data_IF_204461890188
#
_entry.id   IF_204461890188
#
_cell.length_a   1.000
_cell.length_b   1.000
_cell.length_c   1.000
_cell.angle_alpha   90.00
_cell.angle_beta   90.00
_cell.angle_gamma   90.00
#
_symmetry.space_group_name_H-M   'P 1'
#
loop_
_entity.id
_entity.type
_entity.pdbx_description
1 polymer ?
#
# COMPACT_ATOMS: atom_id res chain seq x y z
N UNK A 1 5.60 -7.36 20.04
CA UNK A 1 5.65 -7.10 18.68
C UNK A 1 4.58 -5.81 18.09
N UNK A 2 2.92 -6.60 18.97
CA UNK A 2 1.82 -5.74 18.46
C UNK A 2 1.37 -4.47 18.76
N UNK A 3 1.90 -4.44 19.67
CA UNK A 3 2.40 -2.61 20.78
C UNK A 3 3.15 -1.64 20.42
N UNK A 4 3.88 -2.20 19.49
CA UNK A 4 4.91 -1.13 19.00
C UNK A 4 4.04 -0.79 17.45
N UNK A 5 3.71 -1.83 16.72
CA UNK A 5 2.76 -1.47 15.68
C UNK A 5 1.77 -0.63 15.80
N UNK A 6 1.06 -0.53 17.01
CA UNK A 6 -0.35 0.46 17.83
C UNK A 6 0.90 1.62 17.99
N UNK A 7 1.79 1.57 18.19
CA UNK A 7 2.50 2.59 19.32
C UNK A 7 3.08 3.70 17.98
N UNK A 8 3.82 2.68 16.61
CA UNK A 8 3.78 3.59 15.36
C UNK A 8 2.59 4.52 14.89
N UNK A 9 1.64 3.98 14.86
CA UNK A 9 0.08 4.20 14.42
C UNK A 9 -0.55 5.54 15.21
N UNK A 10 0.01 5.14 16.68
CA UNK A 10 -0.83 6.20 17.38
C UNK A 10 0.56 7.62 17.77
N UNK A 11 2.04 6.91 17.11
CA UNK A 11 3.06 8.36 16.58
C UNK A 11 2.88 9.27 16.03
N UNK A 12 2.32 8.75 14.62
CA UNK A 12 1.21 9.67 13.95
C UNK A 12 0.25 10.49 14.41
N UNK A 13 0.40 11.78 14.33
CA UNK A 13 -1.12 12.17 14.52
C UNK A 13 -2.48 12.14 13.75
N UNK A 14 -3.18 12.41 13.86
CA UNK A 14 -4.08 11.95 13.25
C UNK A 14 -4.11 12.81 11.88
N UNK A 15 -3.63 14.48 12.16
CA UNK A 15 -2.90 14.80 10.79
C UNK A 15 -2.08 14.48 9.82
N UNK A 16 -1.08 13.70 10.62
CA UNK A 16 -0.37 13.10 9.65
C UNK A 16 -0.80 12.20 9.40
N UNK A 17 -1.54 11.15 9.86
CA UNK A 17 -1.73 9.96 8.79
C UNK A 17 -2.76 10.68 7.83
N UNK A 18 -3.40 11.23 7.78
CA UNK A 18 -4.27 11.72 7.07
C UNK A 18 -3.49 12.67 5.94
N UNK A 19 -2.44 13.22 6.07
CA UNK A 19 -1.29 13.86 5.37
C UNK A 19 -0.56 12.63 4.42
N UNK A 20 -0.54 11.37 5.24
CA UNK A 20 -0.37 10.29 4.26
C UNK A 20 -0.80 9.58 3.27
N UNK A 21 -2.33 9.64 3.69
CA UNK A 21 -3.41 9.29 2.78
C UNK A 21 -3.19 9.88 1.54
N UNK A 22 -2.85 11.31 1.46
CA UNK A 22 -3.16 12.72 0.60
C UNK A 22 -1.58 12.22 0.26
N UNK A 23 -0.86 11.85 0.71
CA UNK A 23 0.43 11.55 -0.50
C UNK A 23 0.41 10.66 -0.89
N UNK A 24 0.08 9.36 -0.22
CA UNK A 24 0.04 8.46 -1.23
C UNK A 24 -1.10 8.35 -2.39
N UNK A 25 -2.31 9.06 -2.07
CA UNK A 25 -2.88 9.16 -3.29
C UNK A 25 -2.36 10.06 -4.30
N UNK A 26 -1.82 10.84 -4.09
CA UNK A 26 -0.40 11.37 -5.22
C UNK A 26 0.56 10.80 -5.65
N UNK A 27 0.88 10.24 -5.07
CA UNK A 27 2.13 9.21 -5.34
C UNK A 27 1.53 8.31 -6.82
N UNK A 28 -0.13 7.48 -5.80
CA UNK A 28 -0.63 6.64 -6.67
C UNK A 28 -0.67 7.49 -8.61
N UNK A 29 -1.27 8.73 -7.99
CA UNK A 29 -1.73 9.38 -10.10
C UNK A 29 -0.46 10.05 -10.34
N UNK A 30 0.37 10.01 -9.77
CA UNK A 30 2.24 9.75 -10.16
C UNK A 30 2.66 8.76 -10.69
N UNK A 31 2.10 7.41 -10.09
CA UNK A 31 2.87 6.47 -10.94
C UNK A 31 1.93 5.99 -11.71
N UNK A 32 0.13 6.64 -11.74
CA UNK A 32 -0.52 6.58 -13.57
C UNK A 32 0.15 7.46 -14.83
N UNK A 33 0.76 8.74 -14.28
CA UNK A 33 1.25 9.56 -15.26
C UNK A 33 2.93 9.46 -15.60
N UNK A 34 3.64 9.14 -14.35
CA UNK A 34 5.14 9.11 -14.57
C UNK A 34 5.34 7.71 -14.71
N UNK A 35 4.69 6.50 -14.34
CA UNK A 35 4.61 4.90 -15.49
C UNK A 35 4.84 5.40 -16.52
N UNK A 36 4.34 6.51 -17.90
CA UNK A 36 4.48 6.92 -18.98
C UNK A 36 5.32 7.56 -19.21
N UNK A 37 5.87 8.03 -18.47
CA UNK A 37 7.28 9.14 -18.78
C UNK A 37 8.79 9.01 -18.05
N UNK A 38 8.76 7.64 -16.98
CA UNK A 38 10.34 7.63 -16.38
C UNK A 38 10.57 6.64 -15.69
N UNK A 39 11.64 6.04 -15.22
CA UNK A 39 11.86 5.02 -14.43
C UNK A 39 11.41 4.62 -13.10
N UNK A 40 10.45 4.20 -12.66
CA UNK A 40 10.18 4.12 -10.85
C UNK A 40 11.15 3.22 -10.30
N UNK A 41 11.29 3.59 -8.92
CA UNK A 41 11.91 3.43 -7.88
C UNK A 41 10.72 2.79 -6.74
N UNK A 42 11.63 1.93 -5.86
CA UNK A 42 11.02 1.62 -4.65
C UNK A 42 10.15 2.69 -3.69
N UNK A 43 10.70 3.79 -3.77
CA UNK A 43 10.51 5.39 -2.90
C UNK A 43 8.69 5.47 -3.68
N UNK A 44 8.96 5.35 -4.83
CA UNK A 44 8.04 6.14 -6.12
C UNK A 44 6.72 5.47 -5.23
N UNK A 45 6.10 3.89 -4.93
CA UNK A 45 5.34 3.35 -4.81
C UNK A 45 4.68 4.02 -3.13
N UNK A 46 3.68 3.82 -3.31
CA UNK A 46 2.19 4.00 -1.97
C UNK A 46 2.26 2.76 -1.36
N UNK A 47 3.39 2.14 -0.53
CA UNK A 47 2.91 0.96 0.15
C UNK A 47 2.18 1.35 1.18
N UNK A 48 1.52 0.57 1.01
CA UNK A 48 -0.23 1.07 2.35
C UNK A 48 0.39 0.14 3.76
N UNK A 49 1.47 0.96 4.21
CA UNK A 49 2.05 0.69 5.70
C UNK A 49 2.21 2.62 6.09
N UNK A 50 2.31 2.66 7.07
CA UNK A 50 2.24 4.12 7.81
C UNK A 50 3.77 4.60 7.98
N UNK A 51 4.51 3.67 7.75
CA UNK A 51 5.98 4.15 7.55
C UNK A 51 6.35 3.33 6.54
N UNK A 52 7.49 4.50 5.57
CA UNK A 52 7.75 4.10 4.54
C UNK A 52 8.95 3.18 4.91
N UNK A 53 8.72 1.81 3.92
CA UNK A 53 9.14 0.66 3.95
C UNK A 53 10.53 0.88 3.33
N UNK A 54 11.88 0.28 3.93
CA UNK A 54 12.99 0.28 3.30
C UNK A 54 13.39 -0.98 2.13
N UNK A 55 12.51 -1.80 2.45
CA UNK A 55 12.91 -3.43 1.73
C UNK A 55 12.16 -3.56 1.75
N UNK A 56 11.59 -5.45 1.00
CA UNK A 56 10.08 -6.17 1.13
C UNK A 56 9.57 -6.47 2.41
N UNK A 57 10.65 -6.40 3.35
CA UNK A 57 10.80 -7.39 4.73
C UNK A 57 9.63 -6.16 5.35
N UNK A 58 9.76 -4.70 5.15
CA UNK A 58 9.04 -3.85 6.13
C UNK A 58 7.18 -3.78 5.85
N UNK A 59 6.85 -4.63 4.56
CA UNK A 59 5.81 -4.97 4.06
C UNK A 59 5.18 -6.24 4.44
N UNK A 60 4.75 -6.04 5.49
CA UNK A 60 4.19 -7.28 6.38
C UNK A 60 2.60 -7.15 6.65
N UNK A 61 1.95 -7.93 6.66
CA UNK A 61 0.59 -8.41 6.90
C UNK A 61 0.18 -7.61 8.12
N UNK A 62 0.69 -7.61 9.03
CA UNK A 62 0.45 -6.49 10.16
C UNK A 62 0.22 -4.97 10.20
N UNK A 63 1.65 -4.49 9.35
CA UNK A 63 1.86 -3.17 9.20
C UNK A 63 0.18 -2.71 7.67
N UNK A 64 0.22 -3.62 6.85
CA UNK A 64 -0.71 -3.68 5.92
C UNK A 64 -2.35 -3.22 6.55
N UNK A 65 -2.57 -4.29 7.28
CA UNK A 65 -3.58 -4.44 8.29
C UNK A 65 -3.84 -3.11 8.82
N UNK A 66 -2.80 -2.42 9.52
CA UNK A 66 -3.22 -1.68 10.25
C UNK A 66 -2.97 -0.15 9.38
N UNK A 67 -2.89 -0.19 8.48
CA UNK A 67 -2.98 1.22 7.25
C UNK A 67 -4.84 0.99 7.07
N UNK A 68 -4.97 -0.23 6.91
CA UNK A 68 -6.11 -0.57 5.70
C UNK A 68 -7.45 -0.64 6.92
N UNK A 69 -7.12 -0.94 8.49
CA UNK A 69 -7.93 -0.86 8.92
C UNK A 69 -8.18 0.35 9.85
N UNK A 70 -7.56 1.35 9.54
CA UNK A 70 -7.38 2.97 9.90
C UNK A 70 -8.75 3.22 10.03
N UNK A 71 -9.13 4.44 11.21
CA UNK A 71 -10.52 4.68 10.78
C UNK A 71 -10.24 6.51 10.46
N UNK A 72 -8.96 6.55 10.13
CA UNK A 72 -8.32 7.73 9.70
C UNK A 72 -8.64 8.40 8.15
N UNK A 73 -9.13 7.15 7.73
CA UNK A 73 -9.41 7.36 6.66
C UNK A 73 -10.79 8.20 6.06
N UNK A 74 -10.65 8.71 4.69
CA UNK A 74 -12.35 9.89 4.40
C UNK A 74 -13.39 8.90 4.46
N UNK A 75 -14.36 8.98 5.56
CA UNK A 75 -15.17 8.10 5.84
C UNK A 75 -16.23 7.65 4.90
N UNK A 76 -15.96 8.30 3.13
CA UNK A 76 -17.53 7.89 2.42
C UNK A 76 -16.62 6.67 1.47
N UNK A 77 -16.08 5.77 2.04
CA UNK A 77 -16.43 4.25 1.85
C UNK A 77 -16.18 3.44 2.98
N UNK A 78 -16.64 2.04 2.96
CA UNK A 78 -16.33 1.15 3.53
C UNK A 78 -14.97 0.61 3.81
N UNK A 79 -14.32 0.08 4.70
CA UNK A 79 -12.72 -0.57 4.84
C UNK A 79 -13.07 -1.88 3.55
N UNK A 80 -14.43 -2.33 3.47
CA UNK A 80 -14.37 -3.35 2.69
C UNK A 80 -14.11 -2.91 0.67
N UNK A 81 -15.00 -1.92 0.57
CA UNK A 81 -14.81 -1.08 -0.58
C UNK A 81 -13.30 -0.70 -0.71
N UNK A 82 -12.49 0.19 0.08
CA UNK A 82 -11.36 0.96 -0.05
C UNK A 82 -10.25 -0.86 -0.20
N UNK A 83 -10.34 -1.57 0.74
CA UNK A 83 -9.57 -2.61 0.17
C UNK A 83 -9.90 -3.34 -1.13
N UNK A 84 -11.33 -3.78 -2.09
CA UNK A 84 -10.64 -4.13 -2.83
C UNK A 84 -10.57 -3.22 -4.05
N UNK A 85 -11.01 -1.53 -4.04
CA UNK A 85 -10.05 -0.51 -4.95
C UNK A 85 -8.10 -1.06 -4.66
N UNK A 86 -8.28 -1.38 -3.41
CA UNK A 86 -6.37 -1.32 -3.42
C UNK A 86 -6.07 -3.25 -4.04
N UNK A 87 -6.54 -3.75 -3.75
CA UNK A 87 -6.42 -4.96 -4.51
C UNK A 87 -6.71 -4.68 -5.84
N UNK A 88 -7.66 -4.00 -6.72
CA UNK A 88 -7.21 -3.80 -8.24
C UNK A 88 -6.20 -3.44 -8.31
N UNK A 89 -5.44 -2.33 -7.76
CA UNK A 89 -4.71 -1.24 -7.84
C UNK A 89 -3.54 -1.98 -7.79
N UNK A 90 -3.45 -2.90 -6.79
CA UNK A 90 -2.11 -3.64 -7.02
C UNK A 90 -2.17 -4.65 -7.68
N UNK A 91 -3.11 -5.32 -8.19
CA UNK A 91 -3.39 -6.64 -8.73
C UNK A 91 -1.86 -7.08 -9.66
N UNK A 92 -1.70 -8.24 -9.76
CA UNK A 92 -0.24 -8.45 -10.39
C UNK A 92 -0.63 -8.24 -11.93
N UNK A 93 -1.41 -8.83 -12.53
CA UNK A 93 -1.94 -8.76 -13.83
C UNK A 93 -1.91 -6.77 -14.22
N UNK A 94 -2.31 -6.10 -13.36
CA UNK A 94 -2.17 -4.47 -13.80
C UNK A 94 -0.62 -4.21 -13.69
N UNK A 95 -0.02 -4.78 -12.55
CA UNK A 95 1.32 -4.79 -11.77
C UNK A 95 2.33 -4.87 -12.48
N UNK A 96 2.19 -5.37 -12.84
CA UNK A 96 3.39 -6.53 -13.98
C UNK A 96 3.18 -6.31 -15.31
N UNK A 97 2.53 -5.97 -15.93
CA UNK A 97 1.85 -5.23 -16.98
C UNK A 97 2.68 -3.88 -16.88
N UNK A 98 1.83 -3.35 -16.29
CA UNK A 98 1.80 -1.72 -16.39
C UNK A 98 3.08 -0.78 -15.85
N UNK A 99 3.70 -1.42 -14.19
CA UNK A 99 4.19 -0.66 -13.58
C UNK A 99 5.67 -1.02 -13.69
N UNK A 100 5.93 -2.74 -13.68
CA UNK A 100 6.55 -3.69 -13.46
C UNK A 100 7.76 -3.37 -14.40
N UNK A 101 7.84 -3.37 -15.91
CA UNK A 101 8.83 -2.88 -16.58
C UNK A 101 9.52 -0.96 -16.44
N UNK A 102 8.59 -0.28 -16.01
CA UNK A 102 9.39 1.12 -15.49
C UNK A 102 10.11 0.89 -14.19
N UNK A 103 9.67 -0.31 -13.50
CA UNK A 103 10.83 -0.65 -12.23
C UNK A 103 12.12 -0.57 -12.75
N UNK A 104 12.77 0.54 -12.08
CA UNK A 104 14.58 -0.03 -11.92
C UNK A 104 14.67 -1.31 -11.98
N UNK A 105 15.47 -2.20 -12.94
CA UNK A 105 15.80 -3.38 -12.57
C UNK A 105 16.31 -3.87 -11.38
N UNK A 106 17.07 -3.22 -10.89
CA UNK A 106 17.35 -3.57 -9.70
C UNK A 106 16.43 -3.85 -8.52
N UNK A 107 15.18 -2.92 -8.80
CA UNK A 107 14.39 -2.84 -7.84
C UNK A 107 13.26 -4.27 -8.42
N UNK A 108 12.64 -4.24 -9.41
CA UNK A 108 12.01 -5.24 -9.85
C UNK A 108 11.73 -6.28 -9.27
N UNK A 109 12.65 -6.99 -8.80
CA UNK A 109 12.59 -7.75 -7.94
C UNK A 109 11.47 -8.01 -6.56
N UNK A 110 12.65 -7.04 -5.90
CA UNK A 110 11.70 -6.55 -4.60
C UNK A 110 10.59 -5.68 -4.83
N UNK A 111 10.23 -5.26 -5.10
CA UNK A 111 8.59 -4.52 -5.90
C UNK A 111 8.17 -5.51 -6.02
N UNK A 112 8.36 -6.52 -6.63
CA UNK A 112 7.38 -7.39 -7.43
C UNK A 112 7.10 -8.50 -6.26
N UNK A 113 7.92 -8.72 -4.98
CA UNK A 113 7.71 -9.70 -4.03
C UNK A 113 6.53 -9.13 -3.29
N UNK A 114 7.02 -7.39 -2.47
CA UNK A 114 5.95 -6.89 -2.02
C UNK A 114 4.78 -6.64 -2.45
N UNK A 115 4.74 -6.21 -3.92
CA UNK A 115 3.71 -5.87 -4.24
C UNK A 115 2.69 -7.46 -4.05
N UNK A 116 3.03 -8.50 -4.38
CA UNK A 116 2.64 -9.49 -4.33
C UNK A 116 1.75 -10.07 -2.91
N UNK A 117 3.18 -9.41 -2.14
CA UNK A 117 2.40 -9.42 -0.26
C UNK A 117 1.28 -8.86 -0.20
N UNK A 118 1.54 -7.29 -0.66
CA UNK A 118 0.15 -6.69 -0.13
C UNK A 118 -0.68 -6.98 -0.53
N UNK A 119 -0.76 -7.44 -2.25
CA UNK A 119 -2.42 -8.12 -2.99
C UNK A 119 -3.09 -9.64 -1.84
N UNK A 120 -1.77 -10.03 -1.29
CA UNK A 120 -2.43 -11.60 -0.66
C UNK A 120 -3.30 -10.98 0.16
N UNK A 121 -2.71 -9.83 1.24
CA UNK A 121 -2.83 -9.49 2.30
C UNK A 121 -4.15 -9.05 2.25
N UNK A 122 -4.43 -8.06 1.58
CA UNK A 122 -5.42 -7.47 1.12
C UNK A 122 -6.36 -7.94 0.51
N UNK A 123 -6.19 -9.17 0.08
CA UNK A 123 -7.59 -10.22 -0.24
C UNK A 123 -7.79 -11.16 0.73
N UNK A 124 -7.12 -11.45 2.35
CA UNK A 124 -6.88 -12.02 3.52
C UNK A 124 -7.97 -11.16 4.07
N UNK A 125 -7.51 -10.15 4.09
CA UNK A 125 -8.22 -8.58 4.95
C UNK A 125 -9.53 -8.65 4.21
N UNK A 126 -10.02 -8.34 2.73
CA UNK A 126 -11.24 -8.80 2.13
C UNK A 126 -12.31 -9.97 2.44
N UNK A 127 -11.70 -11.11 2.71
CA UNK A 127 -12.12 -12.33 2.93
C UNK A 127 -12.77 -11.72 4.76
N UNK A 128 -12.03 -11.94 5.53
CA UNK A 128 -11.94 -11.79 6.67
C UNK A 128 -13.04 -10.38 6.91
N UNK A 129 -13.23 -9.88 6.58
CA UNK A 129 -14.10 -8.62 6.53
C UNK A 129 -15.40 -8.83 5.59
N UNK A 130 -15.53 -9.87 5.34
CA UNK A 130 -16.62 -10.38 4.59
C UNK A 130 -17.51 -11.67 5.34
N UNK A 131 -16.51 -12.65 6.58
CA UNK A 131 -17.39 -13.35 7.55
C UNK A 131 -17.80 -12.58 8.91
N UNK A 132 -17.81 -11.67 8.83
CA UNK A 132 -18.51 -11.07 10.21
C UNK A 132 -20.16 -10.65 10.08
#
# INVERSE_FOLDING_TARGET
>A
EQERLLKAGKALGKQDTIRLFEHHRGQWDKLQISGVLGVLMWDDFPWPVFKRPSGPDDVTAPYITAYMLSPLHPADKSAKDRIKENIRRWHPDRFETQLLPKVKESDRDIVRDAAGTVVRVLNDLLRSSTQE
#
